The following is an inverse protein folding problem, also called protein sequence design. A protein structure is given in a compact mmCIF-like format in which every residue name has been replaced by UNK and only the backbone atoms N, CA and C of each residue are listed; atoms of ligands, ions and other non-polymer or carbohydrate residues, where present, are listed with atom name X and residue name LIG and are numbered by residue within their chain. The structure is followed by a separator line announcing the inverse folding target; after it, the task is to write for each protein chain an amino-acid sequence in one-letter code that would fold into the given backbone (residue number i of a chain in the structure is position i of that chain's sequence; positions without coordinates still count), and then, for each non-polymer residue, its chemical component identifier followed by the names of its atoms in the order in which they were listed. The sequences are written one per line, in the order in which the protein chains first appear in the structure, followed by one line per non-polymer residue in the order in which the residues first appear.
data_IF_232296644335
#
_entry.id   IF_232296644335
#
_cell.length_a   1.000
_cell.length_b   1.000
_cell.length_c   1.000
_cell.angle_alpha   90.00
_cell.angle_beta   90.00
_cell.angle_gamma   90.00
#
_symmetry.space_group_name_H-M   'P 1'
#
loop_
_entity.id
_entity.type
_entity.pdbx_description
1 polymer ?
#
# COMPACT_ATOMS: atom_id res chain seq x y z
N UNK A 1 7.68 7.34 -4.78
CA UNK A 1 6.53 6.81 -3.57
C UNK A 1 6.11 7.37 -2.56
N UNK A 2 4.45 7.62 -2.44
CA UNK A 2 4.08 8.65 -1.65
C UNK A 2 3.21 7.84 -0.60
N UNK A 3 3.37 7.46 0.58
CA UNK A 3 2.62 7.07 1.64
C UNK A 3 1.72 7.43 2.41
N UNK A 4 0.83 6.84 3.18
CA UNK A 4 -0.13 7.85 4.00
C UNK A 4 -0.67 8.39 3.36
N UNK A 5 -1.02 8.99 2.09
CA UNK A 5 -1.80 10.05 1.91
C UNK A 5 -3.28 10.64 2.63
N UNK A 6 -3.21 9.63 3.35
CA UNK A 6 -4.93 9.57 4.30
C UNK A 6 -4.65 10.76 5.19
N UNK A 7 -3.07 10.98 5.76
CA UNK A 7 -2.74 12.05 6.38
C UNK A 7 -1.69 13.34 5.74
N UNK A 8 -2.05 13.45 4.53
CA UNK A 8 -1.47 14.52 3.47
C UNK A 8 -2.23 15.34 4.05
N UNK A 9 -1.78 16.72 4.01
CA UNK A 9 -2.35 18.19 3.98
C UNK A 9 -3.01 18.94 2.94
N UNK A 10 -3.81 19.54 3.02
CA UNK A 10 -4.20 20.10 1.85
C UNK A 10 -3.57 20.37 1.07
N UNK A 11 -2.58 21.57 1.35
CA UNK A 11 -1.68 21.47 0.05
C UNK A 11 -0.55 20.85 -0.44
N UNK A 12 -0.32 19.82 0.34
CA UNK A 12 0.39 18.30 -0.18
C UNK A 12 -0.64 17.56 -1.24
N UNK A 13 -2.06 17.59 -1.13
CA UNK A 13 -2.73 17.05 -1.88
C UNK A 13 -2.88 17.82 -3.62
N UNK A 14 -2.95 18.93 -3.73
CA UNK A 14 -2.91 20.51 -4.38
C UNK A 14 -1.99 19.96 -5.23
N UNK A 15 -0.76 20.14 -4.41
CA UNK A 15 0.46 19.50 -5.08
C UNK A 15 0.57 18.07 -6.43
N UNK A 16 -0.25 17.23 -5.50
CA UNK A 16 -0.10 16.03 -6.10
C UNK A 16 -0.95 15.68 -7.02
N UNK A 17 -2.44 16.61 -6.94
CA UNK A 17 -2.93 16.25 -8.10
C UNK A 17 -2.26 17.05 -9.62
N UNK A 18 -1.37 18.05 -8.86
CA UNK A 18 -0.57 18.69 -10.57
C UNK A 18 0.25 18.14 -11.14
N UNK A 19 0.89 17.30 -10.37
CA UNK A 19 1.97 16.34 -10.45
C UNK A 19 1.27 15.11 -10.96
N UNK A 20 -0.41 14.63 -10.54
CA UNK A 20 -0.78 13.56 -11.54
C UNK A 20 -1.02 13.85 -13.07
N UNK A 21 -1.61 15.35 -12.88
CA UNK A 21 -1.94 15.78 -14.02
C UNK A 21 -0.57 16.17 -15.37
N UNK A 22 0.37 16.33 -14.90
CA UNK A 22 1.69 16.34 -15.40
C UNK A 22 2.34 15.14 -15.60
N UNK A 23 2.02 14.24 -15.24
CA UNK A 23 2.81 12.47 -15.17
C UNK A 23 3.08 12.44 -16.73
N UNK A 24 2.29 12.45 -17.63
CA UNK A 24 2.90 11.74 -18.95
C UNK A 24 3.35 12.64 -19.62
N UNK A 25 4.30 13.99 -19.01
CA UNK A 25 5.05 14.50 -19.70
C UNK A 25 6.46 14.12 -19.32
N UNK A 26 6.34 13.16 -18.81
CA UNK A 26 7.54 12.59 -18.28
C UNK A 26 7.95 11.17 -18.23
N UNK A 27 8.51 10.49 -18.35
CA UNK A 27 9.14 8.76 -18.32
C UNK A 27 8.89 8.18 -16.72
N UNK A 28 7.72 7.90 -16.44
CA UNK A 28 8.20 7.99 -14.57
C UNK A 28 7.03 7.05 -14.17
N UNK A 29 7.33 6.37 -12.98
CA UNK A 29 6.36 5.51 -12.41
C UNK A 29 6.17 6.42 -10.75
N UNK A 30 5.21 6.33 -10.42
CA UNK A 30 4.46 6.45 -9.01
C UNK A 30 4.05 5.90 -8.39
N UNK A 31 4.07 5.07 -7.09
CA UNK A 31 3.01 4.54 -6.29
C UNK A 31 3.14 5.56 -5.08
N UNK A 32 1.10 5.60 -5.01
CA UNK A 32 0.50 6.57 -3.86
C UNK A 32 0.18 5.61 -3.19
N UNK A 33 0.06 5.28 -2.04
CA UNK A 33 -0.78 4.20 -1.14
C UNK A 33 -1.50 5.53 0.09
N UNK A 34 -2.90 4.95 0.14
CA UNK A 34 -3.82 5.46 1.05
C UNK A 34 -4.00 4.47 1.76
N UNK A 35 -5.32 4.50 2.92
CA UNK A 35 -6.28 4.04 3.40
C UNK A 35 -7.61 3.83 2.60
N UNK A 36 -8.55 2.81 2.68
CA UNK A 36 -9.79 2.15 2.03
C UNK A 36 -10.80 3.55 1.76
N UNK A 37 -10.56 3.91 3.08
CA UNK A 37 -11.69 5.77 3.58
C UNK A 37 -11.22 6.79 3.00
N UNK A 38 -9.49 6.78 2.08
CA UNK A 38 -9.47 8.02 1.75
C UNK A 38 -10.06 8.34 0.00
N UNK A 39 -11.01 8.87 0.02
CA UNK A 39 -11.11 9.49 -1.63
C UNK A 39 -9.89 10.42 -2.10
N UNK A 40 -9.13 9.94 -3.05
CA UNK A 40 -8.23 11.22 -3.94
C UNK A 40 -8.99 11.82 -4.57
N UNK A 41 -8.20 13.49 -4.46
CA UNK A 41 -9.26 14.53 -4.56
C UNK A 41 -9.06 14.79 -6.40
N UNK A 42 -8.00 14.20 -6.96
CA UNK A 42 -7.87 13.81 -8.72
C UNK A 42 -8.71 13.31 -9.09
N UNK A 43 -9.52 13.48 -10.59
CA UNK A 43 -10.31 12.59 -11.56
C UNK A 43 -9.93 11.27 -11.74
N UNK A 44 -10.20 10.31 -12.27
CA UNK A 44 -9.86 9.11 -12.85
C UNK A 44 -9.17 10.05 -14.24
N UNK A 45 -7.97 9.30 -14.36
CA UNK A 45 -7.22 9.05 -15.50
C UNK A 45 -6.61 7.83 -15.96
N UNK A 46 -6.38 7.92 -17.58
CA UNK A 46 -6.09 6.65 -17.98
C UNK A 46 -4.46 6.63 -17.65
N UNK A 47 -3.61 7.19 -17.20
CA UNK A 47 -2.22 7.40 -16.49
C UNK A 47 -2.64 6.88 -15.12
N UNK A 48 -3.35 6.52 -14.31
CA UNK A 48 -3.72 6.46 -13.22
C UNK A 48 -4.11 4.88 -13.32
N UNK A 49 -3.77 4.21 -12.54
CA UNK A 49 -4.14 3.18 -12.32
C UNK A 49 -4.48 2.68 -10.92
N UNK A 50 -5.77 2.21 -10.24
CA UNK A 50 -6.37 2.20 -9.05
C UNK A 50 -5.45 0.36 -8.72
N UNK A 51 -5.22 -0.04 -7.42
CA UNK A 51 -5.14 -1.26 -7.35
C UNK A 51 -5.75 -1.30 -6.20
N UNK A 52 -6.35 -1.98 -5.84
CA UNK A 52 -6.78 -2.47 -4.53
C UNK A 52 -6.54 -3.40 -3.93
N UNK A 53 -5.30 -3.61 -2.38
CA UNK A 53 -4.95 -4.68 -1.88
C UNK A 53 -5.75 -5.17 -0.97
N UNK A 54 -6.26 -6.14 -0.84
CA UNK A 54 -7.07 -7.09 -0.08
C UNK A 54 -5.84 -7.32 0.86
N UNK A 55 -6.76 -7.57 2.23
CA UNK A 55 -5.69 -8.74 3.52
C UNK A 55 -5.19 -9.69 2.95
N UNK A 56 -4.32 -10.09 3.50
CA UNK A 56 -3.53 -11.39 3.27
C UNK A 56 -4.49 -12.40 3.77
N UNK A 57 -4.47 -13.67 2.82
CA UNK A 57 -5.15 -14.70 3.63
C UNK A 57 -4.06 -15.23 4.38
N UNK A 58 -4.00 -15.95 5.68
CA UNK A 58 -3.42 -17.00 5.96
C UNK A 58 -2.63 -17.73 5.37
N UNK A 59 -2.20 -18.06 4.52
CA UNK A 59 -1.77 -19.01 3.46
C UNK A 59 -0.92 -17.76 3.36
N UNK A 60 -0.84 -17.06 3.20
CA UNK A 60 0.07 -15.91 1.94
C UNK A 60 0.93 -15.08 3.72
N UNK A 61 0.24 -14.62 4.46
CA UNK A 61 1.06 -14.66 5.83
C UNK A 61 2.04 -15.60 6.29
N UNK A 62 1.58 -16.74 6.51
CA UNK A 62 2.59 -17.84 6.80
C UNK A 62 3.89 -17.82 5.91
N UNK A 63 3.58 -18.09 4.47
CA UNK A 63 4.28 -17.82 3.35
C UNK A 63 5.45 -16.77 3.37
N UNK A 64 4.77 -15.80 3.83
CA UNK A 64 6.08 -13.96 4.13
C UNK A 64 6.95 -13.99 5.32
N UNK A 65 5.85 -14.90 6.50
CA UNK A 65 6.61 -15.09 7.76
C UNK A 65 7.84 -16.30 8.14
N UNK A 66 7.81 -17.30 7.10
CA UNK A 66 7.87 -18.68 6.77
C UNK A 66 9.76 -17.81 5.77
N UNK A 67 9.75 -16.65 4.90
CA UNK A 67 10.92 -16.11 3.94
C UNK A 67 11.34 -15.14 5.14
N UNK A 68 10.91 -14.45 5.94
CA UNK A 68 11.62 -13.74 6.78
C UNK A 68 12.30 -14.37 7.82
N UNK A 69 11.84 -15.69 8.10
CA UNK A 69 12.96 -16.48 9.13
C UNK A 69 13.74 -17.15 8.50
N UNK A 70 14.07 -16.49 7.07
CA UNK A 70 14.93 -17.30 6.48
C UNK A 70 15.39 -18.79 6.54
N UNK A 71 13.85 -19.64 6.88
CA UNK A 71 13.40 -21.25 6.48
C UNK A 71 13.70 -21.52 8.31
N UNK A 72 14.23 -21.08 8.49
CA UNK A 72 13.82 -21.81 10.25
C UNK A 72 12.50 -21.63 10.87
N UNK A 73 12.14 -23.14 11.33
CA UNK A 73 10.81 -23.34 11.82
C UNK A 73 10.45 -22.93 13.20
N UNK A 74 9.49 -22.03 12.86
CA UNK A 74 8.68 -21.36 13.89
C UNK A 74 8.01 -22.03 14.58
N UNK A 75 7.92 -22.07 16.07
CA UNK A 75 7.09 -22.56 16.58
C UNK A 75 5.17 -22.29 16.29
N UNK A 76 4.54 -23.43 16.19
CA UNK A 76 3.60 -22.69 15.18
C UNK A 76 2.41 -21.60 16.27
N UNK A 77 2.21 -21.61 18.10
CA UNK A 77 2.47 -20.59 18.58
C UNK A 77 2.45 -19.15 18.28
N UNK A 78 3.93 -18.86 17.68
CA UNK A 78 4.68 -17.50 17.54
C UNK A 78 4.20 -17.28 16.21
N UNK A 79 3.75 -18.06 15.13
CA UNK A 79 3.34 -17.71 13.79
C UNK A 79 2.00 -17.03 13.70
N UNK A 80 1.02 -17.89 15.05
CA UNK A 80 -0.56 -17.41 15.52
C UNK A 80 -0.48 -16.12 15.73
N UNK A 81 0.61 -15.70 16.95
CA UNK A 81 0.38 -14.87 17.40
C UNK A 81 1.08 -13.11 16.33
N UNK A 82 1.89 -13.66 15.53
CA UNK A 82 2.32 -12.65 14.43
C UNK A 82 0.88 -12.42 13.64
N UNK A 83 0.71 -13.33 13.17
CA UNK A 83 -0.78 -13.28 12.45
C UNK A 83 -1.76 -12.41 12.79
N UNK A 84 -2.38 -12.77 14.42
CA UNK A 84 -3.35 -12.23 15.10
C UNK A 84 -3.13 -10.94 15.50
N UNK A 85 -1.69 -10.57 15.32
CA UNK A 85 -1.32 -8.94 16.02
C UNK A 85 -0.96 -7.93 14.55
N UNK A 86 -0.84 -8.83 13.53
CA UNK A 86 -0.19 -8.08 11.97
C UNK A 86 -1.77 -8.04 11.47
N UNK A 87 -2.87 -8.43 11.59
CA UNK A 87 -4.15 -7.99 11.40
C UNK A 87 -4.92 -6.78 11.18
N UNK A 88 -4.17 -5.86 12.08
CA UNK A 88 -4.09 -4.20 11.35
C UNK A 88 -5.46 -3.93 12.21
#
# INVERSE_FOLDING_TARGET
MWEDLHWADPSTLELLETYIEQAPTASLLNVLTFRPDFTPPWPHRSHVTPITLNRLERVEAVTIIGHLAGGKEMPPEVIEHIITKSDG
#
